data_IF_397408696487
#
_entry.id   IF_397408696487
#
_cell.length_a   1.000
_cell.length_b   1.000
_cell.length_c   1.000
_cell.angle_alpha   90.00
_cell.angle_beta   90.00
_cell.angle_gamma   90.00
#
_symmetry.space_group_name_H-M   'P 1'
#
loop_
_entity.id
_entity.type
_entity.pdbx_description
1 polymer ?
#
# COMPACT_ATOMS: atom_id res chain seq x y z
N UNK A 1 11.88 -9.92 12.51
CA UNK A 1 10.26 -9.40 12.65
C UNK A 1 9.41 -10.34 12.53
N UNK A 2 8.04 -10.49 12.85
CA UNK A 2 7.24 -11.15 12.68
C UNK A 2 6.82 -11.10 11.12
N UNK A 3 6.22 -12.44 10.79
CA UNK A 3 6.10 -12.37 9.36
C UNK A 3 4.49 -11.32 8.88
N UNK A 4 4.12 -12.43 9.91
CA UNK A 4 2.06 -11.06 9.62
C UNK A 4 1.70 -10.81 10.91
N UNK A 5 0.67 -10.07 11.10
CA UNK A 5 0.35 -9.00 11.60
C UNK A 5 -0.40 -10.24 12.87
N UNK A 6 -0.67 -9.46 13.87
CA UNK A 6 -0.83 -10.14 14.67
C UNK A 6 -2.75 -10.73 14.69
N UNK A 7 -3.64 -10.39 14.18
CA UNK A 7 -5.03 -10.65 14.09
C UNK A 7 -4.69 -11.69 12.47
N UNK A 8 -4.21 -11.38 11.42
CA UNK A 8 -3.70 -12.24 10.64
C UNK A 8 -3.34 -13.65 10.98
N UNK A 9 -2.65 -13.40 12.01
CA UNK A 9 -2.26 -14.80 12.62
C UNK A 9 -2.89 -15.35 13.21
N UNK A 10 -4.04 -14.88 14.13
CA UNK A 10 -4.91 -15.44 15.23
C UNK A 10 -5.90 -16.06 13.85
N UNK A 11 -6.28 -15.21 12.77
CA UNK A 11 -6.99 -15.87 12.05
C UNK A 11 -6.59 -17.37 11.72
N UNK A 12 -5.44 -17.40 11.36
CA UNK A 12 -4.67 -18.40 10.00
C UNK A 12 -4.25 -19.45 10.78
N UNK A 13 -3.98 -19.38 12.15
CA UNK A 13 -4.13 -20.59 13.33
C UNK A 13 -5.39 -21.11 13.54
N UNK A 14 -6.36 -20.49 13.17
CA UNK A 14 -7.93 -21.14 13.26
C UNK A 14 -8.22 -21.94 11.80
N UNK A 15 -7.95 -21.55 10.63
CA UNK A 15 -7.96 -22.36 9.45
C UNK A 15 -6.87 -23.43 9.46
N UNK A 16 -5.55 -23.31 9.80
CA UNK A 16 -4.45 -24.47 9.86
C UNK A 16 -3.57 -24.32 11.04
N UNK A 17 -4.26 -25.03 11.91
CA UNK A 17 -3.44 -25.08 13.59
C UNK A 17 -2.16 -25.64 13.42
N UNK A 18 -2.10 -26.60 12.70
CA UNK A 18 -0.72 -27.36 12.23
C UNK A 18 0.37 -26.87 11.40
N UNK A 19 0.18 -25.03 10.71
CA UNK A 19 0.93 -24.63 9.94
C UNK A 19 2.06 -23.66 11.39
N UNK A 20 2.61 -24.34 12.00
CA UNK A 20 3.80 -23.68 12.82
C UNK A 20 4.79 -23.39 11.51
N UNK A 21 5.11 -22.19 11.80
CA UNK A 21 6.23 -21.38 12.00
C UNK A 21 7.14 -21.89 11.05
N UNK A 22 7.45 -21.59 9.59
CA UNK A 22 8.72 -20.88 8.49
C UNK A 22 8.51 -19.94 8.39
N UNK A 23 9.52 -18.85 7.99
CA UNK A 23 9.85 -17.44 7.66
C UNK A 23 9.27 -17.93 5.79
N UNK A 24 8.43 -17.64 5.73
CA UNK A 24 7.27 -17.52 4.86
C UNK A 24 7.39 -16.33 3.83
N UNK A 25 8.45 -15.93 3.38
CA UNK A 25 8.63 -14.61 2.81
C UNK A 25 7.19 -14.40 1.95
N UNK A 26 6.63 -15.28 1.08
CA UNK A 26 5.26 -14.92 0.33
C UNK A 26 4.10 -14.86 1.36
N UNK A 27 3.84 -15.29 2.72
CA UNK A 27 2.82 -15.06 3.29
C UNK A 27 3.00 -13.11 4.10
N UNK A 28 4.27 -12.87 4.25
CA UNK A 28 4.97 -11.54 4.72
C UNK A 28 4.73 -10.49 3.52
N UNK A 29 5.04 -10.92 2.20
CA UNK A 29 5.03 -9.95 1.26
C UNK A 29 3.12 -9.93 1.28
N UNK A 30 2.10 -11.04 1.44
CA UNK A 30 0.76 -11.27 1.16
C UNK A 30 -0.05 -9.89 2.69
N UNK A 31 0.48 -10.17 3.49
CA UNK A 31 0.09 -9.19 4.89
C UNK A 31 0.35 -7.73 4.43
N UNK A 32 1.85 -7.85 4.23
CA UNK A 32 1.93 -6.21 3.65
C UNK A 32 0.71 -5.91 2.60
N UNK A 33 0.92 -6.60 1.43
CA UNK A 33 -0.16 -6.18 0.05
C UNK A 33 -1.79 -5.83 0.99
N UNK A 34 -1.58 -7.00 1.73
CA UNK A 34 -3.08 -6.46 2.39
C UNK A 34 -3.44 -5.67 3.70
N UNK A 35 -2.10 -5.01 3.81
CA UNK A 35 -2.73 -4.32 4.59
C UNK A 35 -2.27 -2.72 3.90
N UNK A 36 -1.51 -2.52 2.79
CA UNK A 36 -1.49 -1.21 1.83
C UNK A 36 -2.82 -1.27 1.49
N UNK A 37 -3.26 -2.48 0.86
CA UNK A 37 -4.74 -2.39 0.05
C UNK A 37 -5.81 -1.70 0.98
N UNK A 38 -5.91 -1.96 2.22
CA UNK A 38 -7.00 -1.68 3.64
C UNK A 38 -6.46 0.39 3.43
N UNK A 39 -5.05 0.36 3.86
CA UNK A 39 -4.97 1.80 4.18
C UNK A 39 -4.38 3.12 2.89
N UNK A 40 -4.55 2.55 2.16
CA UNK A 40 -4.72 3.00 0.62
C UNK A 40 -6.46 3.34 -0.27
N UNK A 41 -6.81 2.61 0.43
CA UNK A 41 -8.52 2.48 0.33
C UNK A 41 -9.03 3.28 1.27
N UNK A 42 -8.37 3.17 2.41
CA UNK A 42 -9.22 4.66 3.69
C UNK A 42 -9.00 5.50 3.48
N UNK A 43 -10.02 6.73 3.32
CA UNK A 43 -10.40 7.75 3.46
C UNK A 43 -9.90 8.73 4.81
N UNK A 44 -8.80 9.57 4.56
CA UNK A 44 -8.70 10.09 5.49
C UNK A 44 -9.26 11.01 6.39
N UNK A 45 -9.67 11.01 7.86
CA UNK A 45 -10.18 11.67 8.69
C UNK A 45 -11.68 10.44 8.97
N UNK A 46 -11.29 9.15 8.12
CA UNK A 46 -12.91 8.38 8.24
C UNK A 46 -12.86 7.32 9.27
N UNK A 47 -11.28 7.36 10.19
CA UNK A 47 -11.08 6.47 10.87
C UNK A 47 -10.44 7.38 12.35
N UNK A 48 -11.03 6.77 13.65
CA UNK A 48 -10.95 7.18 14.72
C UNK A 48 -9.57 7.29 15.88
N UNK A 49 -8.26 6.53 14.84
CA UNK A 49 -7.39 6.07 15.49
C UNK A 49 -6.02 7.06 15.22
N UNK A 50 -6.67 7.64 14.22
CA UNK A 50 -5.98 8.49 13.37
C UNK A 50 -6.28 9.23 12.20
N UNK A 51 -6.15 11.27 12.38
CA UNK A 51 -6.52 12.01 11.75
C UNK A 51 -5.98 11.52 10.29
N UNK A 52 -4.97 11.51 10.21
CA UNK A 52 -4.27 11.20 8.85
C UNK A 52 -3.78 10.09 8.05
N UNK A 53 -4.71 9.20 8.68
CA UNK A 53 -4.54 7.52 8.62
C UNK A 53 -5.10 6.86 7.18
N UNK A 54 -4.71 7.29 6.26
CA UNK A 54 -5.00 6.59 4.58
C UNK A 54 -4.47 7.43 3.83
N UNK A 55 -5.49 7.86 2.55
CA UNK A 55 -5.06 8.33 1.59
C UNK A 55 -6.46 9.62 1.76
N UNK A 56 -5.97 10.84 1.25
CA UNK A 56 -7.17 11.65 1.12
C UNK A 56 -7.85 11.97 -0.06
N UNK A 57 -9.03 12.57 -0.38
CA UNK A 57 -9.99 12.60 -0.92
C UNK A 57 -9.54 13.26 -2.22
N UNK A 58 -9.06 12.58 -3.34
CA UNK A 58 -8.81 13.58 -4.71
C UNK A 58 -9.60 13.59 -5.50
N UNK A 59 -10.84 12.84 -5.22
CA UNK A 59 -12.11 13.38 -6.54
C UNK A 59 -12.10 15.04 -6.60
N UNK A 60 -12.01 15.23 -5.50
CA UNK A 60 -12.53 16.79 -5.35
C UNK A 60 -11.01 18.05 -6.08
N UNK A 61 -9.68 17.01 -5.89
CA UNK A 61 -8.55 18.26 -6.34
C UNK A 61 -8.63 18.74 -7.56
N UNK A 62 -8.32 19.77 -7.98
CA UNK A 62 -8.79 20.55 -9.33
C UNK A 62 -7.37 20.44 -10.42
N UNK A 63 -7.94 19.30 -11.40
CA UNK A 63 -6.83 18.95 -11.55
C UNK A 63 -6.02 17.41 -11.42
N UNK A 64 -6.71 16.60 -10.68
CA UNK A 64 -6.18 15.33 -10.36
C UNK A 64 -5.43 14.57 -11.39
N UNK A 65 -5.57 15.15 -12.70
CA UNK A 65 -5.17 14.05 -13.76
C UNK A 65 -4.13 14.87 -14.32
N UNK A 66 -3.53 16.48 -13.42
CA UNK A 66 -2.17 17.00 -13.84
C UNK A 66 -0.97 16.23 -13.46
N UNK A 67 -0.11 17.03 -14.09
CA UNK A 67 1.73 16.29 -13.26
C UNK A 67 1.93 17.02 -12.16
N UNK A 68 1.34 17.92 -11.44
CA UNK A 68 1.21 18.01 -10.04
C UNK A 68 0.77 17.73 -9.43
N UNK A 69 -0.49 17.00 -9.53
CA UNK A 69 -1.07 16.25 -8.43
C UNK A 69 -1.04 14.62 -8.56
N UNK A 70 -0.24 14.47 -9.70
CA UNK A 70 0.59 12.77 -9.62
C UNK A 70 2.18 12.92 -8.80
N UNK A 71 2.50 13.95 -8.57
CA UNK A 71 4.00 14.23 -7.72
C UNK A 71 3.22 14.47 -6.31
N UNK A 72 2.06 14.81 -5.97
CA UNK A 72 1.60 15.04 -4.85
C UNK A 72 1.51 14.31 -3.87
N UNK A 73 0.15 13.34 -5.04
CA UNK A 73 0.15 11.98 -4.78
C UNK A 73 1.26 10.77 -4.85
N UNK A 74 2.41 10.53 -4.91
CA UNK A 74 3.42 10.00 -4.92
C UNK A 74 4.13 10.32 -3.57
N UNK A 75 3.94 11.49 -2.73
CA UNK A 75 4.73 12.28 -1.99
C UNK A 75 3.78 11.21 -1.17
N UNK A 76 2.44 11.56 -0.69
CA UNK A 76 1.23 11.12 0.07
C UNK A 76 1.79 9.73 0.62
N UNK A 77 1.58 8.54 -1.13
CA UNK A 77 1.40 7.46 -0.63
C UNK A 77 2.91 6.84 0.21
N UNK A 78 3.80 7.34 -0.16
CA UNK A 78 5.27 7.56 -0.24
C UNK A 78 5.32 7.65 1.87
N UNK A 79 4.65 8.68 2.44
CA UNK A 79 4.11 8.81 3.99
C UNK A 79 3.64 7.71 4.59
N UNK A 80 2.66 8.11 4.08
CA UNK A 80 1.71 7.15 4.38
C UNK A 80 2.18 5.48 4.28
N UNK A 81 2.93 5.07 3.59
CA UNK A 81 3.31 3.60 3.59
C UNK A 81 4.27 3.65 4.37
N UNK A 82 5.37 4.50 4.63
CA UNK A 82 6.14 4.87 5.73
C UNK A 82 5.82 5.11 7.33
N UNK A 83 5.04 5.61 7.36
CA UNK A 83 4.41 5.67 8.75
C UNK A 83 3.72 4.32 8.94
N UNK A 84 2.82 3.84 8.43
CA UNK A 84 1.96 2.47 8.57
C UNK A 84 2.11 1.56 8.58
N UNK A 85 3.14 1.46 7.33
CA UNK A 85 3.89 0.06 7.29
C UNK A 85 5.51 -0.26 7.48
N UNK A 86 5.57 -0.05 8.67
CA UNK A 86 7.28 -0.02 9.09
C UNK A 86 8.01 -1.43 8.52
N UNK A 87 7.81 -2.47 8.57
CA UNK A 87 8.29 -3.54 7.67
C UNK A 87 8.55 -3.27 6.46
N UNK A 88 8.17 -2.09 5.71
CA UNK A 88 8.56 -1.70 4.32
C UNK A 88 9.15 -0.18 4.54
N UNK A 89 10.81 -0.36 4.16
CA UNK A 89 11.91 0.65 4.58
C UNK A 89 11.97 1.36 2.92
N UNK A 90 12.82 2.67 2.89
CA UNK A 90 13.55 3.16 1.74
C UNK A 90 12.26 2.90 0.62
N UNK A 91 11.38 3.34 1.10
CA UNK A 91 9.74 3.81 0.01
C UNK A 91 10.05 4.45 -1.06
N UNK A 92 10.04 4.45 -2.37
CA UNK A 92 9.25 5.03 -3.23
C UNK A 92 8.27 4.82 -4.02
N UNK A 93 7.24 5.71 -4.21
CA UNK A 93 6.49 5.82 -5.02
C UNK A 93 6.45 6.58 -6.17
N UNK A 94 6.20 5.73 -8.02
CA UNK A 94 6.59 6.64 -9.25
C UNK A 94 5.41 6.58 -9.88
N UNK A 95 5.41 7.59 -10.26
CA UNK A 95 4.04 7.59 -11.60
C UNK A 95 4.49 7.16 -12.69
N UNK A 96 3.82 5.90 -13.04
CA UNK A 96 3.91 5.34 -14.72
C UNK A 96 2.93 5.88 -15.67
N UNK A 97 3.17 7.24 -16.50
CA UNK A 97 2.38 7.35 -18.02
C UNK A 97 2.13 6.36 -18.76
N UNK A 98 1.03 6.53 -18.47
CA UNK A 98 0.30 5.56 -19.27
C UNK A 98 -0.10 5.95 -20.58
N UNK A 99 0.00 5.64 -21.91
CA UNK A 99 -0.60 6.24 -23.10
C UNK A 99 -2.29 6.08 -23.37
N UNK A 100 -2.06 4.69 -22.63
CA UNK A 100 -3.62 3.80 -22.89
C UNK A 100 -4.95 3.87 -22.48
N UNK A 101 -4.56 4.88 -20.68
CA UNK A 101 -5.45 4.57 -20.11
C UNK A 101 -5.77 5.62 -19.62
N UNK A 102 -6.21 6.68 -19.74
CA UNK A 102 -6.49 7.74 -19.33
C UNK A 102 -7.42 8.00 -18.23
N UNK A 103 -7.67 6.99 -17.51
CA UNK A 103 -8.88 6.57 -16.53
C UNK A 103 -8.30 6.40 -15.17
N UNK A 104 -7.16 5.74 -15.30
CA UNK A 104 -6.49 4.77 -14.37
C UNK A 104 -5.28 5.97 -14.12
N UNK A 105 -5.00 6.39 -13.08
CA UNK A 105 -3.65 6.52 -12.66
C UNK A 105 -3.17 4.91 -12.00
N UNK A 106 -1.46 5.01 -12.92
CA UNK A 106 -0.28 3.79 -12.38
C UNK A 106 0.62 4.57 -11.23
N UNK A 107 0.45 4.03 -10.47
CA UNK A 107 1.92 4.00 -9.64
C UNK A 107 2.73 2.49 -9.35
N UNK A 108 3.97 2.78 -9.67
CA UNK A 108 4.90 1.80 -9.41
C UNK A 108 5.55 2.15 -7.21
N UNK A 109 5.59 0.81 -6.23
CA UNK A 109 6.16 0.87 -5.38
C UNK A 109 7.02 -0.15 -5.10
N UNK A 110 8.31 1.04 -5.17
CA UNK A 110 9.24 0.10 -4.60
C UNK A 110 10.07 0.33 -3.46
N UNK A 111 10.55 -0.77 -2.64
CA UNK A 111 10.57 -0.62 -1.00
C UNK A 111 11.79 -1.84 -0.92
N UNK A 112 12.06 -1.47 0.14
CA UNK A 112 12.95 -2.77 0.99
C UNK A 112 12.06 -3.55 2.10
N UNK A 113 12.55 -4.75 2.58
CA UNK A 113 11.98 -5.50 3.65
C UNK A 113 12.91 -5.30 4.34
N UNK A 114 12.23 -4.60 5.69
CA UNK A 114 13.12 -4.00 6.60
C UNK A 114 13.73 -5.20 7.41
N UNK A 115 13.77 -6.58 7.51
CA UNK A 115 14.80 -7.45 7.71
C UNK A 115 15.68 -7.95 7.27
N UNK A 116 15.73 -8.10 6.00
CA UNK A 116 16.62 -8.75 4.79
C UNK A 116 16.97 -7.99 4.10
N UNK A 117 16.57 -6.77 3.84
CA UNK A 117 16.87 -6.11 3.21
C UNK A 117 16.12 -6.37 1.38
N UNK A 118 15.22 -7.48 1.55
CA UNK A 118 14.57 -7.69 0.16
C UNK A 118 13.88 -6.91 -0.60
N UNK A 119 14.51 -6.35 -1.95
CA UNK A 119 13.76 -5.25 -2.79
C UNK A 119 12.46 -5.89 -3.02
N UNK A 120 10.78 -4.97 -2.83
CA UNK A 120 10.53 -5.63 -3.02
C UNK A 120 9.69 -3.99 -3.64
N UNK A 121 8.95 -4.51 -4.73
CA UNK A 121 7.89 -3.61 -6.27
C UNK A 121 6.73 -4.41 -5.80
N UNK A 122 5.69 -2.93 -5.92
CA UNK A 122 4.20 -2.84 -5.94
C UNK A 122 3.69 -2.08 -6.82
N UNK A 123 2.78 -3.08 -7.74
CA UNK A 123 2.06 -1.92 -8.72
C UNK A 123 0.72 -1.89 -7.97
N UNK A 124 0.23 -0.06 -8.35
CA UNK A 124 -0.93 0.29 -7.87
C UNK A 124 -1.70 1.13 -9.08
N UNK A 125 -3.05 0.91 -8.97
CA UNK A 125 -3.69 1.37 -9.63
C UNK A 125 -4.88 1.64 -9.38
N UNK A 126 -5.39 3.25 -9.23
CA UNK A 126 -6.48 3.92 -8.96
C UNK A 126 -7.09 4.21 -10.05
N UNK A 127 -8.64 4.12 -10.14
CA UNK A 127 -8.98 4.32 -11.30
C UNK A 127 -10.32 5.49 -10.73
N UNK A 128 -10.67 5.72 -11.50
CA UNK A 128 -11.43 6.89 -11.77
C UNK A 128 -12.73 7.39 -10.42
N UNK A 129 -12.60 6.24 -9.75
CA UNK A 129 -13.60 6.22 -8.58
C UNK A 129 -12.57 6.77 -7.26
N UNK A 130 -11.00 6.36 -7.18
CA UNK A 130 -10.18 6.86 -6.23
C UNK A 130 -10.09 5.24 -5.80
N UNK A 131 -10.62 4.18 -6.07
CA UNK A 131 -10.49 2.85 -5.73
C UNK A 131 -9.32 2.81 -6.09
N UNK A 132 -8.31 2.37 -5.15
CA UNK A 132 -6.59 2.07 -5.27
C UNK A 132 -6.95 0.18 -5.19
N UNK A 133 -6.34 -0.54 -6.42
CA UNK A 133 -6.03 -1.68 -6.38
C UNK A 133 -4.58 -2.08 -6.63
N UNK A 134 -4.15 -2.82 -5.84
CA UNK A 134 -2.49 -3.35 -5.26
C UNK A 134 -2.37 -4.57 -5.85
N UNK A 135 -1.06 -4.45 -6.94
CA UNK A 135 -0.74 -5.91 -6.83
C UNK A 135 0.81 -6.12 -6.91
N UNK A 136 1.59 -7.22 -6.69
CA UNK A 136 3.31 -7.59 -6.70
C UNK A 136 3.41 -8.06 -8.03
#
# INVERSE_FOLDING_TARGET
>A
MRDERLLERIRNIELDPDRREGRDTGRRINSILNHLQRVLNTKQGSTPIADDYGIPDFTNMPGAFSTGATHDMERIIKHVIEKYEPRLVKVRASFKVQEDDVLALRFEIDALLADDETPVTFETVVDAGGKINIKE
#
